data_IF_202064137533
#
_entry.id   IF_202064137533
#
_cell.length_a   1.000
_cell.length_b   1.000
_cell.length_c   1.000
_cell.angle_alpha   90.00
_cell.angle_beta   90.00
_cell.angle_gamma   90.00
#
_symmetry.space_group_name_H-M   'P 1'
#
loop_
_entity.id
_entity.type
_entity.pdbx_description
1 polymer ?
#
# COMPACT_ATOMS: atom_id res chain seq x y z
N UNK A 1 -12.52 -44.42 -15.04
CA UNK A 1 -13.75 -44.63 -13.43
C UNK A 1 -13.00 -45.32 -12.50
N UNK A 2 -11.60 -45.80 -12.48
CA UNK A 2 -10.85 -46.25 -11.09
C UNK A 2 -10.10 -45.48 -10.29
N UNK A 3 -9.31 -44.40 -10.80
CA UNK A 3 -9.06 -43.23 -10.82
C UNK A 3 -9.67 -42.38 -9.61
N UNK A 4 -10.89 -41.96 -10.34
CA UNK A 4 -12.09 -40.98 -9.35
C UNK A 4 -12.36 -42.11 -8.00
N UNK A 5 -12.30 -43.59 -7.85
CA UNK A 5 -12.66 -43.72 -6.82
C UNK A 5 -11.27 -44.25 -5.91
N UNK A 6 -10.48 -44.15 -6.39
CA UNK A 6 -9.38 -43.88 -5.66
C UNK A 6 -8.96 -43.26 -4.78
N UNK A 7 -9.36 -41.81 -5.07
CA UNK A 7 -8.84 -40.37 -4.97
C UNK A 7 -10.13 -40.05 -3.72
N UNK A 8 -11.23 -40.50 -3.64
CA UNK A 8 -12.38 -40.28 -2.98
C UNK A 8 -12.03 -41.12 -1.81
N UNK A 9 -11.72 -42.54 -2.33
CA UNK A 9 -11.09 -43.43 -0.84
C UNK A 9 -9.97 -42.48 -0.19
N UNK A 10 -9.12 -42.20 -1.06
CA UNK A 10 -7.72 -41.41 -0.31
C UNK A 10 -8.05 -40.20 0.98
N UNK A 11 -9.22 -39.67 0.35
CA UNK A 11 -9.57 -37.82 0.69
C UNK A 11 -10.56 -38.67 1.89
N UNK A 12 -10.77 -39.44 2.11
CA UNK A 12 -11.61 -40.04 3.05
C UNK A 12 -11.14 -40.46 4.57
N UNK A 13 -9.91 -41.37 3.64
CA UNK A 13 -8.63 -41.62 5.06
C UNK A 13 -8.25 -40.33 6.02
N UNK A 14 -7.48 -39.46 4.70
CA UNK A 14 -7.41 -37.98 5.26
C UNK A 14 -8.26 -37.37 6.28
N UNK A 15 -9.97 -36.88 5.65
CA UNK A 15 -10.58 -36.71 6.89
C UNK A 15 -10.29 -37.43 8.27
N UNK A 16 -10.37 -38.86 8.06
CA UNK A 16 -10.46 -40.06 9.40
C UNK A 16 -9.07 -39.07 10.34
N UNK A 17 -7.98 -39.18 9.54
CA UNK A 17 -6.76 -38.55 10.29
C UNK A 17 -6.71 -37.54 10.88
N UNK A 18 -7.38 -36.51 10.21
CA UNK A 18 -7.67 -35.01 10.93
C UNK A 18 -8.51 -34.79 11.78
N UNK A 19 -9.58 -35.60 11.77
CA UNK A 19 -10.33 -35.89 12.80
C UNK A 19 -9.93 -36.17 14.41
N UNK A 20 -8.63 -37.35 14.31
CA UNK A 20 -7.73 -37.85 14.94
C UNK A 20 -6.91 -37.16 15.63
N UNK A 21 -6.33 -36.46 14.74
CA UNK A 21 -5.20 -35.75 15.34
C UNK A 21 -6.42 -34.32 15.58
N UNK A 22 -7.18 -33.80 15.62
CA UNK A 22 -8.18 -32.93 16.06
C UNK A 22 -8.37 -33.48 17.44
N UNK A 23 -8.85 -34.28 17.80
CA UNK A 23 -9.22 -34.79 19.12
C UNK A 23 -8.14 -35.32 20.10
N UNK A 24 -6.81 -35.73 19.35
CA UNK A 24 -5.45 -35.58 20.31
C UNK A 24 -4.99 -34.39 20.65
N UNK A 25 -5.46 -33.25 19.86
CA UNK A 25 -4.96 -31.92 20.45
C UNK A 25 -5.55 -31.05 21.15
N UNK A 26 -6.95 -31.49 22.07
CA UNK A 26 -7.45 -31.29 23.07
C UNK A 26 -8.76 -29.92 22.88
N UNK A 27 -8.96 -29.48 21.48
CA UNK A 27 -9.45 -28.34 20.83
C UNK A 27 -11.01 -28.67 20.82
N UNK A 28 -11.79 -28.68 22.20
CA UNK A 28 -12.90 -29.16 22.82
C UNK A 28 -13.29 -27.56 22.88
N UNK A 29 -14.35 -27.60 21.72
CA UNK A 29 -15.22 -27.20 22.13
C UNK A 29 -15.94 -26.39 23.48
N UNK A 30 -16.18 -25.86 24.20
CA UNK A 30 -16.87 -24.74 25.49
C UNK A 30 -18.24 -24.38 24.59
N UNK A 31 -19.38 -25.01 24.25
CA UNK A 31 -20.49 -24.46 24.16
C UNK A 31 -20.96 -23.20 25.20
N UNK A 32 -20.86 -22.09 25.59
CA UNK A 32 -21.77 -21.55 26.19
C UNK A 32 -23.00 -21.20 25.58
N UNK A 33 -24.14 -22.23 25.86
CA UNK A 33 -25.24 -21.72 25.88
C UNK A 33 -26.20 -21.70 27.30
N UNK A 34 -26.72 -20.77 27.60
CA UNK A 34 -27.81 -20.17 27.95
C UNK A 34 -28.02 -18.76 28.46
N UNK A 35 -28.74 -18.00 27.72
CA UNK A 35 -29.58 -17.06 28.91
C UNK A 35 -30.88 -17.00 27.99
N UNK A 36 -31.88 -16.45 28.67
CA UNK A 36 -33.20 -16.71 27.99
C UNK A 36 -33.36 -15.76 27.82
N UNK A 37 -34.19 -15.44 26.15
CA UNK A 37 -35.38 -14.53 26.21
C UNK A 37 -36.41 -14.29 26.50
N UNK A 38 -36.87 -13.17 26.74
CA UNK A 38 -38.02 -13.08 27.13
C UNK A 38 -39.41 -12.31 25.96
N UNK A 39 -40.03 -12.52 25.60
CA UNK A 39 -40.90 -12.05 24.09
C UNK A 39 -40.95 -10.85 23.77
N UNK A 40 -40.52 -9.95 22.70
CA UNK A 40 -41.29 -8.78 22.79
C UNK A 40 -43.17 -8.79 22.11
N UNK A 41 -44.18 -8.02 22.84
CA UNK A 41 -44.91 -7.67 22.44
C UNK A 41 -45.16 -6.82 21.30
N UNK A 42 -45.88 -6.75 20.26
CA UNK A 42 -46.46 -6.50 19.20
C UNK A 42 -47.12 -4.89 19.51
N UNK A 43 -46.64 -3.84 18.58
CA UNK A 43 -47.54 -2.43 18.53
C UNK A 43 -47.81 -2.17 17.17
N UNK A 44 -48.56 -1.67 16.53
CA UNK A 44 -49.70 -1.75 15.47
C UNK A 44 -48.93 -0.81 14.36
N UNK A 45 -49.44 -0.27 12.76
CA UNK A 45 -48.97 0.12 12.08
C UNK A 45 -49.34 1.60 11.76
N UNK A 46 -48.71 2.41 11.59
CA UNK A 46 -49.42 4.15 10.93
C UNK A 46 -48.39 4.26 9.59
N UNK A 47 -49.73 4.44 9.06
CA UNK A 47 -49.41 5.30 7.33
C UNK A 47 -49.02 7.01 7.74
N UNK A 48 -48.25 7.84 7.14
CA UNK A 48 -48.50 8.21 5.82
C UNK A 48 -47.70 9.09 5.15
N UNK A 49 -47.64 9.08 4.18
CA UNK A 49 -46.84 9.92 2.85
C UNK A 49 -46.82 11.46 3.59
N UNK A 50 -46.16 12.33 2.92
CA UNK A 50 -45.57 12.59 2.07
C UNK A 50 -44.25 13.72 2.35
N UNK A 51 -43.61 14.26 0.99
CA UNK A 51 -42.68 15.17 0.86
C UNK A 51 -42.15 16.42 1.25
N UNK A 52 -41.26 16.72 1.98
CA UNK A 52 -41.02 18.14 1.52
C UNK A 52 -39.10 18.04 1.79
N UNK A 53 -38.75 19.08 1.00
CA UNK A 53 -37.78 19.47 0.42
C UNK A 53 -37.16 20.41 1.58
N UNK A 54 -35.89 20.28 2.09
CA UNK A 54 -35.32 20.81 2.47
C UNK A 54 -33.67 21.04 2.79
N UNK A 55 -32.85 21.96 1.94
CA UNK A 55 -31.61 22.10 2.04
C UNK A 55 -31.76 22.98 3.50
N UNK A 56 -30.55 22.35 3.96
CA UNK A 56 -29.77 23.06 4.77
C UNK A 56 -28.55 22.09 5.75
N UNK A 57 -27.36 21.70 5.47
CA UNK A 57 -26.32 21.15 5.74
C UNK A 57 -25.40 22.23 6.59
N UNK A 58 -25.36 23.45 7.34
CA UNK A 58 -24.62 23.19 8.68
C UNK A 58 -23.67 23.16 8.44
N UNK A 59 -22.31 23.79 8.89
CA UNK A 59 -20.88 23.37 8.51
C UNK A 59 -20.20 22.68 9.74
N UNK A 60 -20.05 21.46 9.56
CA UNK A 60 -18.95 20.92 10.03
C UNK A 60 -18.71 21.26 11.81
N UNK A 61 -19.31 20.91 12.90
CA UNK A 61 -18.58 21.16 14.06
C UNK A 61 -17.10 20.68 14.18
N UNK A 62 -16.32 21.81 14.11
CA UNK A 62 -15.27 21.41 14.55
C UNK A 62 -14.89 20.64 15.55
N UNK A 63 -14.36 19.24 15.76
CA UNK A 63 -14.10 19.12 17.37
C UNK A 63 -12.87 19.80 17.40
N UNK A 64 -12.50 20.55 18.20
CA UNK A 64 -11.00 21.11 18.68
C UNK A 64 -10.47 19.81 19.50
N UNK A 65 -8.96 20.20 18.95
CA UNK A 65 -8.31 19.44 19.90
C UNK A 65 -8.55 19.46 21.37
N UNK A 66 -8.69 17.84 21.50
CA UNK A 66 -8.69 17.63 22.99
C UNK A 66 -8.33 18.24 24.38
N UNK A 67 -8.41 19.29 24.71
CA UNK A 67 -7.60 19.69 25.76
C UNK A 67 -8.59 19.42 27.02
N UNK A 68 -7.81 17.90 27.01
CA UNK A 68 -8.16 16.67 28.15
C UNK A 68 -6.90 17.07 28.95
N UNK A 69 -6.28 18.30 29.59
CA UNK A 69 -5.50 18.66 30.38
C UNK A 69 -6.07 18.48 31.80
N UNK A 70 -6.85 17.31 31.93
CA UNK A 70 -7.29 16.90 33.42
C UNK A 70 -6.46 17.20 34.31
N UNK A 71 -6.18 17.55 35.50
CA UNK A 71 -4.86 17.55 36.35
C UNK A 71 -5.09 16.36 36.96
N UNK A 72 -4.52 15.44 36.49
CA UNK A 72 -4.13 13.87 37.40
C UNK A 72 -2.88 14.48 38.03
N UNK A 73 -2.51 14.54 39.34
CA UNK A 73 -1.81 14.84 39.70
C UNK A 73 -0.27 14.22 39.12
N UNK A 74 0.37 15.24 39.00
CA UNK A 74 1.73 14.99 37.57
C UNK A 74 2.55 14.18 38.91
N UNK A 75 2.55 12.99 38.96
CA UNK A 75 3.56 11.87 39.85
C UNK A 75 5.21 12.38 39.46
N UNK A 76 5.58 12.50 40.47
CA UNK A 76 6.79 13.65 40.09
C UNK A 76 8.00 12.65 39.92
N UNK A 77 8.29 12.61 38.80
CA UNK A 77 9.18 11.99 37.53
C UNK A 77 10.69 11.53 39.30
N UNK A 78 11.21 10.39 39.29
CA UNK A 78 12.37 10.28 40.22
C UNK A 78 13.51 11.56 39.95
N UNK A 79 13.88 12.25 40.80
CA UNK A 79 15.03 12.81 40.63
C UNK A 79 16.25 12.57 39.30
N UNK A 80 16.63 11.59 39.15
CA UNK A 80 17.41 10.73 38.08
C UNK A 80 16.86 10.82 36.84
N UNK A 81 15.50 10.88 36.84
CA UNK A 81 14.62 10.91 35.41
C UNK A 81 14.06 12.14 35.01
N UNK A 82 14.26 13.00 35.94
CA UNK A 82 14.02 14.69 35.41
C UNK A 82 15.48 15.09 35.16
N UNK A 83 16.46 14.74 35.80
CA UNK A 83 17.59 14.98 35.30
C UNK A 83 18.03 14.49 34.02
N UNK A 84 17.60 13.15 33.71
CA UNK A 84 18.19 12.40 32.23
C UNK A 84 16.76 13.54 30.92
N UNK A 85 15.85 13.63 31.48
CA UNK A 85 14.96 14.24 30.75
C UNK A 85 15.76 15.81 30.23
N UNK A 86 15.81 16.36 31.55
CA UNK A 86 16.54 18.04 31.16
C UNK A 86 17.46 17.89 30.47
N UNK A 87 19.19 16.59 30.57
CA UNK A 87 19.88 16.88 29.98
C UNK A 87 20.38 15.96 28.69
N UNK A 88 19.23 15.47 28.21
CA UNK A 88 18.92 14.00 27.09
C UNK A 88 18.16 14.85 26.11
N UNK A 89 17.21 15.22 26.66
CA UNK A 89 15.93 15.78 25.78
C UNK A 89 15.88 17.27 25.83
N UNK A 90 15.83 18.15 26.96
CA UNK A 90 15.22 19.49 26.69
C UNK A 90 16.08 20.24 26.60
N UNK A 91 17.33 20.03 26.59
CA UNK A 91 18.83 20.42 26.46
C UNK A 91 19.27 20.55 25.22
N UNK A 92 19.05 19.51 24.64
CA UNK A 92 18.91 18.94 22.93
C UNK A 92 18.04 19.06 22.03
N UNK A 93 17.35 19.69 22.69
CA UNK A 93 15.73 19.13 21.75
C UNK A 93 16.02 20.64 20.37
N UNK A 94 16.90 21.60 20.86
CA UNK A 94 17.18 22.86 19.62
C UNK A 94 18.31 22.41 18.44
N UNK A 95 18.86 21.09 19.00
CA UNK A 95 19.55 20.70 17.93
C UNK A 95 19.32 19.36 17.25
N UNK A 96 17.95 18.45 18.34
CA UNK A 96 17.21 17.69 17.62
C UNK A 96 16.17 18.05 16.44
N UNK A 97 15.80 19.23 16.50
CA UNK A 97 14.95 20.12 15.83
C UNK A 97 15.37 20.44 14.34
N UNK A 98 17.16 21.13 14.54
CA UNK A 98 17.50 21.50 13.57
C UNK A 98 18.40 20.58 12.73
N UNK A 99 18.73 19.68 13.06
CA UNK A 99 18.91 18.17 12.60
C UNK A 99 17.44 17.43 11.67
N UNK A 100 16.52 17.86 12.12
CA UNK A 100 15.25 17.10 11.37
C UNK A 100 15.54 18.17 10.57
N UNK A 101 14.97 19.41 10.94
CA UNK A 101 14.38 20.25 9.96
C UNK A 101 15.70 20.40 8.76
N UNK A 102 16.84 19.95 9.01
CA UNK A 102 18.11 20.25 7.86
C UNK A 102 17.13 18.83 6.80
N UNK A 103 17.53 17.68 8.01
CA UNK A 103 17.06 16.43 6.94
C UNK A 103 16.23 16.74 6.19
N UNK A 104 14.55 17.22 6.36
CA UNK A 104 13.43 17.39 5.99
C UNK A 104 13.22 18.95 5.03
N UNK A 105 14.61 19.51 5.09
CA UNK A 105 14.40 21.00 4.19
C UNK A 105 13.92 21.81 5.04
N UNK A 106 13.05 21.81 5.74
CA UNK A 106 12.39 23.07 6.16
C UNK A 106 12.03 22.89 7.76
N UNK A 107 11.26 23.96 8.73
CA UNK A 107 11.56 23.86 10.26
C UNK A 107 10.05 22.78 10.44
N UNK A 108 11.06 21.94 11.51
CA UNK A 108 9.85 20.87 12.09
C UNK A 108 10.69 21.28 13.47
N UNK A 109 9.46 20.77 14.25
CA UNK A 109 9.32 20.96 15.93
C UNK A 109 9.10 19.63 16.26
N UNK A 110 9.76 19.06 17.55
CA UNK A 110 9.61 17.65 18.52
C UNK A 110 8.38 17.52 19.34
N UNK A 111 7.53 17.60 20.03
CA UNK A 111 6.30 17.23 20.67
C UNK A 111 5.88 16.34 21.18
N UNK A 112 6.26 15.98 22.36
CA UNK A 112 5.54 14.67 23.29
C UNK A 112 6.11 15.23 24.90
N UNK A 113 4.94 14.75 25.92
CA UNK A 113 5.44 14.66 27.31
C UNK A 113 6.18 13.49 27.81
N UNK A 114 7.31 13.88 27.63
CA UNK A 114 8.88 12.54 28.55
C UNK A 114 8.26 11.86 29.33
N UNK A 115 7.64 12.72 30.40
CA UNK A 115 6.75 12.76 31.89
C UNK A 115 5.90 11.32 32.02
N UNK A 116 4.73 11.37 30.76
CA UNK A 116 3.54 10.72 30.54
C UNK A 116 4.39 9.48 29.68
N UNK A 117 5.25 9.64 28.84
CA UNK A 117 6.07 8.56 28.30
C UNK A 117 6.93 8.01 29.60
N UNK A 118 7.00 8.14 30.46
CA UNK A 118 7.59 7.49 31.72
C UNK A 118 6.77 6.38 31.91
N UNK A 119 5.52 6.53 32.17
CA UNK A 119 4.63 5.73 32.93
C UNK A 119 4.36 4.49 31.95
N UNK A 120 5.21 4.47 30.88
CA UNK A 120 5.10 2.86 29.93
C UNK A 120 6.66 2.26 30.09
N UNK A 121 7.15 3.35 30.42
CA UNK A 121 8.60 2.77 30.71
C UNK A 121 8.75 1.50 31.34
N UNK A 122 9.00 0.26 30.32
CA UNK A 122 9.38 -1.00 31.17
C UNK A 122 11.19 -1.29 31.28
N UNK A 123 11.16 -1.11 29.85
CA UNK A 123 12.62 -1.69 29.72
C UNK A 123 13.42 -0.48 29.98
N UNK A 124 14.90 -0.85 30.34
CA UNK A 124 16.09 -0.19 30.68
C UNK A 124 16.22 0.93 29.91
N UNK A 125 16.23 1.33 28.85
CA UNK A 125 16.30 2.13 27.49
C UNK A 125 15.42 3.21 28.11
N UNK A 126 13.93 3.16 27.65
CA UNK A 126 13.44 4.06 28.50
C UNK A 126 13.21 4.20 29.64
N UNK A 127 13.32 3.92 30.55
CA UNK A 127 14.17 4.58 32.32
C UNK A 127 15.06 5.07 31.48
N UNK A 128 16.39 4.83 31.36
CA UNK A 128 17.80 5.57 31.69
C UNK A 128 17.88 6.54 30.52
N UNK A 129 17.30 6.75 29.49
CA UNK A 129 17.77 7.49 28.12
C UNK A 129 16.16 7.68 27.42
N UNK A 130 14.89 8.34 27.54
CA UNK A 130 14.22 8.41 27.45
C UNK A 130 14.20 9.85 26.49
N UNK A 131 15.07 10.75 26.55
CA UNK A 131 15.76 11.88 25.65
C UNK A 131 16.42 11.41 24.39
N UNK A 132 17.07 9.86 24.61
CA UNK A 132 17.36 9.39 22.99
C UNK A 132 16.70 8.76 22.34
N UNK A 133 15.60 8.68 22.52
CA UNK A 133 14.54 7.70 22.08
C UNK A 133 14.17 8.41 20.12
N UNK A 134 15.07 9.43 19.91
CA UNK A 134 14.74 10.05 18.65
C UNK A 134 15.53 9.92 17.59
N UNK A 135 15.66 9.89 16.39
CA UNK A 135 16.50 10.51 15.25
C UNK A 135 17.12 10.04 14.63
N UNK A 136 16.99 8.07 14.43
CA UNK A 136 17.56 7.39 13.15
C UNK A 136 16.86 7.43 12.39
N UNK A 137 15.29 6.62 12.26
CA UNK A 137 15.17 6.15 11.21
C UNK A 137 14.45 6.87 9.85
N UNK A 138 14.36 8.35 10.35
CA UNK A 138 13.37 9.34 9.02
C UNK A 138 15.02 9.64 8.73
N UNK A 139 16.33 9.89 8.71
CA UNK A 139 17.40 9.79 7.60
C UNK A 139 17.42 8.47 6.93
N UNK A 140 17.52 7.17 7.09
CA UNK A 140 17.63 6.04 6.51
C UNK A 140 16.51 6.05 5.52
N UNK A 141 15.05 6.66 5.74
CA UNK A 141 13.73 6.41 4.65
C UNK A 141 14.29 7.41 3.72
N UNK A 142 14.66 9.15 4.38
CA UNK A 142 15.22 9.81 2.93
C UNK A 142 15.88 9.97 2.40
N UNK A 143 17.68 9.10 2.99
CA UNK A 143 18.61 8.79 2.14
C UNK A 143 17.75 7.42 0.82
N UNK A 144 16.72 6.43 1.26
CA UNK A 144 16.12 5.64 0.23
C UNK A 144 15.00 6.34 -0.49
N UNK A 145 14.51 7.40 0.03
CA UNK A 145 13.40 8.23 -1.15
C UNK A 145 13.64 9.33 -1.74
N UNK A 146 14.68 9.86 -1.15
CA UNK A 146 15.07 11.16 -1.60
C UNK A 146 14.11 12.24 -1.47
N UNK A 147 14.48 13.29 -2.79
CA UNK A 147 13.78 14.48 -2.46
C UNK A 147 12.06 14.25 -2.94
N UNK A 148 11.39 13.27 -3.24
CA UNK A 148 10.37 13.10 -3.23
C UNK A 148 9.66 12.21 -2.18
N UNK A 149 10.10 11.25 -1.47
CA UNK A 149 10.05 11.57 -0.38
C UNK A 149 9.83 12.14 0.66
N UNK A 150 10.48 13.31 1.08
CA UNK A 150 10.86 14.37 2.08
C UNK A 150 9.38 15.25 1.53
N UNK A 151 9.23 15.76 -0.34
CA UNK A 151 7.72 16.21 -0.19
C UNK A 151 6.85 16.01 0.09
N UNK A 152 6.68 14.17 -0.06
CA UNK A 152 5.48 14.13 0.28
C UNK A 152 5.21 13.96 1.64
N UNK A 153 6.28 14.03 2.37
CA UNK A 153 6.08 13.71 4.02
C UNK A 153 6.18 14.81 4.15
N UNK A 154 6.76 16.33 3.78
CA UNK A 154 6.18 17.48 4.29
C UNK A 154 4.89 18.30 4.28
N UNK A 155 4.35 17.67 2.83
CA UNK A 155 2.86 18.12 2.25
C UNK A 155 1.69 17.25 3.49
N UNK A 156 2.25 15.77 3.66
CA UNK A 156 0.73 15.24 4.39
C UNK A 156 0.69 15.48 6.20
N UNK A 157 2.43 15.63 6.10
CA UNK A 157 2.28 15.76 8.04
C UNK A 157 2.84 17.52 8.42
N UNK A 158 1.79 18.33 7.30
CA UNK A 158 1.56 20.00 7.14
C UNK A 158 1.87 20.72 8.27
N UNK A 159 1.73 19.78 9.76
CA UNK A 159 1.78 20.54 10.87
C UNK A 159 3.55 20.81 11.07
N UNK A 160 4.25 19.74 10.38
CA UNK A 160 5.49 19.74 10.74
C UNK A 160 5.99 19.45 12.43
N UNK A 161 5.17 19.00 12.87
CA UNK A 161 4.96 18.43 14.36
C UNK A 161 5.35 16.73 14.23
N UNK A 162 6.91 16.30 14.70
CA UNK A 162 6.95 15.05 15.32
C UNK A 162 6.05 14.57 16.57
N UNK A 163 5.53 13.46 17.05
CA UNK A 163 5.19 13.42 17.96
C UNK A 163 5.65 11.61 18.49
N UNK A 164 5.75 11.45 19.85
CA UNK A 164 5.82 9.87 20.34
C UNK A 164 4.59 9.29 21.09
N UNK A 165 3.99 8.63 20.81
CA UNK A 165 2.69 8.41 21.35
C UNK A 165 2.36 6.95 21.24
N UNK A 166 1.57 6.34 22.26
CA UNK A 166 1.24 5.08 22.22
C UNK A 166 0.01 4.31 21.47
N UNK A 167 0.22 3.31 20.84
CA UNK A 167 -0.55 3.33 20.05
C UNK A 167 -1.26 0.93 20.22
N UNK A 168 -2.91 1.37 20.06
CA UNK A 168 -3.50 0.26 20.16
C UNK A 168 -3.53 -0.30 18.71
N UNK A 169 -3.23 0.27 17.95
CA UNK A 169 -3.12 -0.78 16.39
C UNK A 169 -1.94 -1.91 16.13
N UNK A 170 -3.45 -3.11 16.15
CA UNK A 170 -2.66 -4.42 16.44
C UNK A 170 -1.93 -4.72 15.13
N UNK A 171 -1.72 -3.88 14.30
CA UNK A 171 -1.02 -4.27 13.36
C UNK A 171 0.60 -3.83 13.26
N UNK A 172 0.99 -2.99 14.43
CA UNK A 172 1.77 -2.46 15.18
C UNK A 172 2.20 -3.41 16.08
N UNK A 173 3.17 -4.39 15.89
CA UNK A 173 4.03 -5.15 16.92
C UNK A 173 4.42 -4.40 17.77
N UNK A 174 5.95 -3.82 18.01
CA UNK A 174 6.29 -3.01 18.99
C UNK A 174 6.71 -1.63 18.62
N UNK A 175 6.96 -0.85 17.51
CA UNK A 175 6.88 0.04 17.22
C UNK A 175 6.89 0.34 15.36
N UNK A 176 6.71 1.85 15.20
CA UNK A 176 6.24 1.85 14.34
C UNK A 176 5.86 3.55 13.58
N UNK A 177 5.52 3.99 12.95
CA UNK A 177 4.98 5.79 12.10
C UNK A 177 3.78 5.23 11.71
N UNK A 178 3.15 6.97 11.67
CA UNK A 178 2.52 7.39 11.27
C UNK A 178 2.05 8.72 10.77
N UNK A 179 0.70 9.24 9.93
CA UNK A 179 0.98 10.80 10.21
C UNK A 179 -0.93 10.86 10.12
N UNK A 180 -1.19 11.72 11.22
CA UNK A 180 -2.56 12.05 11.51
C UNK A 180 -2.31 13.34 12.24
N UNK A 181 -3.72 13.95 11.59
CA UNK A 181 -3.99 15.41 11.96
C UNK A 181 -2.92 16.42 11.60
N UNK A 182 -2.27 16.05 10.25
CA UNK A 182 -0.86 16.86 9.71
C UNK A 182 0.15 16.59 10.79
N UNK A 183 0.24 15.80 11.64
CA UNK A 183 1.76 15.25 12.34
C UNK A 183 2.22 14.20 11.80
N UNK A 184 3.74 14.23 12.21
CA UNK A 184 4.23 13.24 11.96
C UNK A 184 4.35 12.06 13.21
N UNK A 185 3.94 10.84 13.30
CA UNK A 185 3.58 10.39 14.78
C UNK A 185 4.58 9.12 15.02
N UNK A 186 5.27 9.35 15.37
CA UNK A 186 5.99 7.66 16.11
C UNK A 186 5.25 7.09 17.13
N UNK A 187 4.85 5.73 16.44
CA UNK A 187 3.78 5.03 17.31
C UNK A 187 5.11 3.94 18.19
N UNK A 188 4.16 3.39 19.93
CA UNK A 188 5.27 2.36 20.65
C UNK A 188 3.24 1.64 20.63
N UNK A 189 3.98 0.33 20.67
CA UNK A 189 2.39 -0.46 21.19
C UNK A 189 2.95 -0.93 22.70
N UNK A 190 1.65 -1.11 23.75
CA UNK A 190 2.18 -1.66 24.86
C UNK A 190 2.96 -1.17 26.07
N UNK A 191 4.43 -2.10 26.20
CA UNK A 191 5.22 -2.26 27.39
C UNK A 191 6.71 -1.83 25.97
N UNK A 192 6.63 -1.83 24.68
CA UNK A 192 7.41 -1.41 24.29
C UNK A 192 7.99 0.15 23.85
N UNK A 193 7.85 0.94 24.83
CA UNK A 193 8.41 2.29 24.23
C UNK A 193 10.28 1.81 24.62
N UNK A 194 10.78 2.69 23.44
CA UNK A 194 12.65 2.56 23.36
C UNK A 194 12.67 1.48 22.64
N UNK A 195 11.83 0.11 21.67
CA UNK A 195 12.37 -0.99 21.32
C UNK A 195 12.22 -0.37 19.59
N UNK A 196 13.40 -1.01 19.17
CA UNK A 196 13.66 -0.99 17.98
C UNK A 196 13.45 0.31 17.09
N UNK A 197 13.58 1.30 17.55
CA UNK A 197 13.66 2.98 17.03
C UNK A 197 14.49 2.87 15.58
N UNK A 198 15.73 2.13 15.78
CA UNK A 198 16.46 2.38 14.06
C UNK A 198 15.32 1.96 13.17
N UNK A 199 14.24 1.39 13.48
CA UNK A 199 13.01 0.43 12.47
C UNK A 199 12.37 1.11 12.39
N UNK A 200 12.01 2.07 13.25
CA UNK A 200 10.18 2.53 13.28
C UNK A 200 9.97 3.75 12.13
N UNK A 201 10.77 4.02 11.23
CA UNK A 201 10.34 4.44 9.91
C UNK A 201 10.62 3.52 9.12
N UNK A 202 10.90 2.39 9.25
CA UNK A 202 10.79 1.13 8.17
C UNK A 202 9.21 1.49 6.84
N UNK A 203 8.21 1.55 7.80
CA UNK A 203 6.74 1.59 7.45
C UNK A 203 6.50 3.11 6.72
N UNK A 204 7.17 4.22 6.78
CA UNK A 204 6.91 5.23 6.64
C UNK A 204 6.17 5.57 5.16
N UNK A 205 6.80 4.96 3.88
CA UNK A 205 6.34 4.96 2.78
C UNK A 205 4.62 4.71 2.99
N UNK A 206 4.42 3.39 4.05
CA UNK A 206 3.05 2.95 4.05
C UNK A 206 2.26 3.83 4.64
N UNK A 207 2.59 4.51 6.03
CA UNK A 207 1.81 5.76 6.36
C UNK A 207 1.88 6.77 5.93
N UNK A 208 2.68 7.51 4.91
CA UNK A 208 2.51 8.21 3.72
C UNK A 208 1.19 7.83 2.89
N UNK A 209 1.13 6.72 2.33
CA UNK A 209 0.28 6.14 1.55
C UNK A 209 -0.79 6.03 2.15
N UNK A 210 -0.79 5.69 3.33
CA UNK A 210 -2.45 5.83 4.48
C UNK A 210 -2.92 7.30 4.25
N UNK A 211 -1.93 7.95 4.97
CA UNK A 211 -2.38 9.59 5.02
C UNK A 211 -2.98 10.30 3.45
N UNK A 212 -2.19 10.24 2.24
CA UNK A 212 -2.19 10.58 0.95
C UNK A 212 -3.65 10.08 0.87
N UNK A 213 -4.64 8.36 1.09
CA UNK A 213 -6.15 7.90 0.58
C UNK A 213 -7.04 9.00 1.26
N UNK A 214 -6.91 10.15 2.61
CA UNK A 214 -7.84 10.52 3.28
C UNK A 214 -7.97 11.60 2.35
N UNK A 215 -7.11 12.15 1.47
CA UNK A 215 -7.06 13.47 1.18
C UNK A 215 -7.86 13.03 -0.32
N UNK A 216 -7.87 12.12 -0.95
CA UNK A 216 -8.66 12.30 -2.44
C UNK A 216 -9.92 11.97 -2.69
N UNK A 217 -10.27 13.72 -3.35
CA UNK A 217 -12.04 13.57 -3.37
C UNK A 217 -12.75 13.01 -4.15
N UNK A 218 -11.93 12.41 -4.91
CA UNK A 218 -12.58 12.01 -6.48
C UNK A 218 -13.15 10.23 -6.84
N UNK A 219 -12.14 9.56 -5.70
CA UNK A 219 -12.63 8.28 -5.66
C UNK A 219 -11.52 7.36 -6.45
N UNK A 220 -11.42 7.88 -7.89
CA UNK A 220 -9.87 7.40 -8.42
C UNK A 220 -9.26 7.07 -7.58
N UNK A 221 -7.99 5.49 -7.67
CA UNK A 221 -6.93 5.12 -6.57
C UNK A 221 -5.89 5.98 -6.94
N UNK A 222 -5.36 7.22 -6.86
CA UNK A 222 -4.31 7.79 -7.29
C UNK A 222 -3.52 7.24 -7.07
N UNK A 223 -2.50 7.42 -7.99
CA UNK A 223 -1.18 6.27 -7.49
C UNK A 223 0.06 6.66 -6.34
N UNK A 224 0.09 5.86 -5.14
CA UNK A 224 0.63 6.01 -4.16
C UNK A 224 2.18 6.13 -4.03
N UNK A 225 2.22 6.40 -3.23
CA UNK A 225 4.29 6.99 -3.43
C UNK A 225 5.10 6.22 -4.08
N UNK A 226 4.97 4.75 -3.49
CA UNK A 226 5.76 3.49 -3.74
C UNK A 226 5.86 3.41 -5.44
N UNK A 227 4.37 3.67 -5.84
CA UNK A 227 4.31 3.11 -7.30
C UNK A 227 4.79 4.79 -8.22
N UNK A 228 4.58 5.89 -7.61
CA UNK A 228 5.31 6.89 -8.04
C UNK A 228 6.76 7.18 -8.36
N UNK A 229 6.98 6.41 -6.87
CA UNK A 229 8.63 6.19 -6.75
C UNK A 229 8.79 5.47 -8.18
N UNK A 230 8.79 4.28 -7.93
CA UNK A 230 9.26 3.23 -8.82
C UNK A 230 8.93 3.80 -10.72
N UNK A 231 7.39 4.05 -10.75
CA UNK A 231 7.77 4.53 -12.08
C UNK A 231 9.20 5.32 -12.33
N UNK A 232 9.25 6.60 -11.37
CA UNK A 232 10.23 7.36 -11.66
C UNK A 232 11.39 6.66 -11.53
N UNK A 233 11.89 5.69 -10.99
CA UNK A 233 13.18 5.18 -11.00
C UNK A 233 12.81 4.07 -11.91
N UNK A 234 11.98 3.72 -12.27
CA UNK A 234 12.38 2.34 -13.48
C UNK A 234 12.02 2.57 -14.51
N UNK A 235 10.69 3.18 -14.71
CA UNK A 235 10.05 3.30 -15.93
C UNK A 235 10.56 4.28 -16.60
N UNK A 236 10.45 5.35 -16.65
CA UNK A 236 10.94 7.03 -16.89
C UNK A 236 12.03 6.74 -17.61
N UNK A 237 13.02 6.69 -17.37
CA UNK A 237 14.51 6.53 -17.57
C UNK A 237 15.08 5.30 -18.69
N UNK A 238 14.12 4.18 -19.42
CA UNK A 238 14.07 3.30 -19.66
C UNK A 238 13.38 3.03 -20.73
N UNK A 239 12.02 4.03 -20.53
CA UNK A 239 10.80 3.61 -21.39
C UNK A 239 11.68 3.98 -22.94
N UNK A 240 12.15 5.57 -22.96
CA UNK A 240 12.43 5.74 -24.21
C UNK A 240 13.26 4.70 -25.00
N UNK A 241 14.04 4.15 -24.49
CA UNK A 241 14.72 3.21 -24.95
C UNK A 241 13.93 1.75 -25.99
N UNK A 242 13.04 1.65 -24.70
CA UNK A 242 12.22 0.43 -25.37
C UNK A 242 11.29 0.85 -26.32
N UNK A 243 10.81 1.81 -26.56
CA UNK A 243 10.17 2.65 -27.58
C UNK A 243 10.80 2.96 -29.03
N UNK A 244 11.73 3.32 -28.92
CA UNK A 244 12.74 3.31 -29.92
C UNK A 244 13.18 1.64 -30.46
N UNK A 245 12.94 0.98 -30.20
CA UNK A 245 13.14 -0.94 -30.26
C UNK A 245 11.62 -0.92 -31.29
N UNK A 246 10.79 -0.75 -30.16
CA UNK A 246 9.46 -1.22 -30.71
C UNK A 246 8.64 0.16 -32.28
N UNK A 247 9.28 0.85 -32.39
CA UNK A 247 9.68 1.76 -33.50
C UNK A 247 10.22 0.99 -34.64
N UNK A 248 11.29 0.58 -34.49
CA UNK A 248 12.50 -0.52 -34.89
C UNK A 248 11.49 -1.53 -35.57
N UNK A 249 11.05 -2.40 -35.00
CA UNK A 249 10.79 -3.64 -35.13
C UNK A 249 9.41 -3.70 -35.76
N UNK A 250 8.99 -3.20 -35.47
CA UNK A 250 7.22 -2.63 -36.32
C UNK A 250 7.31 -1.57 -37.45
N UNK A 251 8.17 -1.17 -37.93
CA UNK A 251 8.41 0.04 -39.44
C UNK A 251 7.45 1.33 -38.42
N UNK A 252 7.35 1.64 -37.57
CA UNK A 252 6.33 2.69 -36.91
C UNK A 252 6.92 3.80 -36.59
N UNK A 253 7.47 4.92 -36.77
CA UNK A 253 8.20 6.63 -36.29
C UNK A 253 7.48 6.86 -35.14
N UNK A 254 6.42 6.87 -35.67
CA UNK A 254 5.42 7.69 -34.69
C UNK A 254 4.67 6.81 -33.54
N UNK A 255 5.07 5.55 -33.53
CA UNK A 255 4.16 4.65 -32.04
C UNK A 255 4.35 5.34 -30.83
N UNK A 256 3.05 5.14 -30.44
CA UNK A 256 2.84 5.83 -28.94
C UNK A 256 2.60 4.91 -28.38
N UNK A 257 3.13 4.76 -26.35
CA UNK A 257 2.94 4.08 -25.48
C UNK A 257 2.40 4.60 -24.17
N UNK A 258 1.13 3.73 -24.35
CA UNK A 258 -0.15 3.93 -23.24
C UNK A 258 0.39 3.22 -22.04
N UNK A 259 1.03 3.24 -20.70
CA UNK A 259 0.95 2.34 -20.09
C UNK A 259 -0.08 2.16 -19.17
N UNK A 260 -1.19 2.82 -19.18
CA UNK A 260 -2.51 3.56 -18.56
C UNK A 260 -2.35 3.55 -17.14
N UNK A 261 -1.24 4.15 -16.19
CA UNK A 261 -0.90 4.09 -15.03
C UNK A 261 -1.97 3.90 -13.89
N UNK A 262 -2.44 5.10 -13.77
CA UNK A 262 -3.52 5.49 -13.11
C UNK A 262 -5.05 4.47 -13.02
N UNK A 263 -5.08 3.82 -14.07
CA UNK A 263 -6.22 2.49 -14.41
C UNK A 263 -5.75 1.48 -13.85
N UNK A 264 -4.64 1.03 -14.72
CA UNK A 264 -4.56 -0.22 -14.20
C UNK A 264 -3.73 -0.32 -12.56
N UNK A 265 -3.25 1.11 -11.96
CA UNK A 265 -3.12 0.81 -10.24
C UNK A 265 -4.53 0.77 -9.83
N UNK A 266 -5.24 1.34 -9.86
CA UNK A 266 -6.96 1.25 -9.37
C UNK A 266 -7.55 -0.21 -9.53
N UNK A 267 -7.22 -0.56 -10.72
CA UNK A 267 -7.86 -2.21 -11.06
C UNK A 267 -7.13 -3.43 -10.01
N UNK A 268 -5.72 -2.77 -9.95
CA UNK A 268 -4.59 -3.81 -9.41
C UNK A 268 -5.27 -3.68 -7.61
N UNK A 269 -5.66 -2.05 -7.22
CA UNK A 269 -5.32 -1.72 -5.62
C UNK A 269 -7.17 -2.44 -5.82
N UNK A 270 -7.79 -2.37 -6.63
CA UNK A 270 -9.04 -2.99 -5.65
C UNK A 270 -9.31 -4.44 -5.60
N UNK A 271 -8.51 -5.00 -6.42
CA UNK A 271 -8.32 -6.48 -6.12
C UNK A 271 -7.23 -6.76 -5.14
N UNK A 272 -6.14 -6.21 -4.29
CA UNK A 272 -5.64 -6.65 -3.49
C UNK A 272 -6.42 -6.08 -2.19
N UNK A 273 -7.31 -5.42 -1.90
CA UNK A 273 -8.45 -4.58 -1.01
C UNK A 273 -9.43 -5.58 -0.97
N UNK A 274 -9.70 -6.29 -1.91
CA UNK A 274 -10.98 -6.96 -1.92
C UNK A 274 -11.02 -8.61 -1.19
N UNK A 275 -9.93 -8.87 -0.59
CA UNK A 275 -9.43 -9.73 0.68
C UNK A 275 -9.31 -11.49 -0.73
N UNK A 276 -9.51 -11.06 -1.70
CA UNK A 276 -9.24 -12.58 -2.32
C UNK A 276 -7.83 -13.39 -2.05
N UNK A 277 -7.82 -14.30 -1.76
CA UNK A 277 -6.47 -14.89 -1.45
C UNK A 277 -6.34 -15.56 -2.96
N UNK A 278 -5.02 -14.73 -3.64
CA UNK A 278 -3.83 -16.27 -4.68
C UNK A 278 -2.87 -15.52 -4.03
N UNK A 279 -1.82 -16.86 -4.73
CA UNK A 279 -0.36 -17.05 -4.20
C UNK A 279 0.03 -16.47 -5.41
N UNK A 280 -0.51 -16.27 -6.44
CA UNK A 280 0.76 -15.64 -7.49
C UNK A 280 0.58 -13.99 -7.50
N UNK A 281 -0.31 -13.34 -6.82
CA UNK A 281 -0.86 -12.11 -6.58
C UNK A 281 0.71 -11.55 -6.03
N UNK A 282 1.63 -10.81 -6.47
CA UNK A 282 2.57 -10.13 -5.73
C UNK A 282 2.21 -9.43 -4.70
N UNK A 283 3.02 -9.61 -3.25
CA UNK A 283 3.43 -9.00 -2.38
C UNK A 283 4.15 -7.55 -2.47
N UNK A 284 3.61 -6.52 -2.00
CA UNK A 284 3.86 -5.57 -2.35
C UNK A 284 4.20 -4.56 -3.96
N UNK A 285 3.30 -5.12 -4.32
CA UNK A 285 2.90 -4.83 -6.02
C UNK A 285 3.73 -3.44 -6.17
N UNK A 286 2.82 -2.76 -5.24
CA UNK A 286 3.27 -0.97 -5.66
C UNK A 286 4.68 -0.16 -5.59
N UNK A 287 5.81 -1.28 -5.06
CA UNK A 287 7.34 -0.88 -5.18
C UNK A 287 7.52 -1.50 -6.37
N UNK A 288 6.94 -2.05 -7.18
CA UNK A 288 7.55 -2.60 -8.40
C UNK A 288 6.60 -2.27 -9.55
N UNK A 289 5.17 -1.13 -9.30
CA UNK A 289 4.48 -0.98 -10.47
C UNK A 289 5.42 -0.69 -11.67
N UNK A 290 6.07 0.45 -11.66
CA UNK A 290 7.02 1.11 -13.02
C UNK A 290 7.24 0.16 -13.79
N UNK A 291 8.18 -0.49 -12.68
CA UNK A 291 8.93 -2.02 -13.10
C UNK A 291 8.25 -2.61 -14.12
N UNK A 292 7.19 -3.32 -13.40
CA UNK A 292 6.46 -4.57 -14.10
C UNK A 292 5.56 -3.71 -15.47
N UNK A 293 5.26 -2.88 -15.27
CA UNK A 293 4.97 -1.98 -16.45
C UNK A 293 5.95 -1.79 -17.68
N UNK A 294 7.35 -1.75 -16.95
CA UNK A 294 8.08 -1.42 -18.68
C UNK A 294 8.39 -2.97 -18.58
N UNK A 295 8.52 -4.24 -17.92
CA UNK A 295 8.82 -5.59 -18.40
C UNK A 295 7.81 -5.74 -19.57
N UNK A 296 6.29 -5.48 -19.46
CA UNK A 296 5.23 -6.01 -20.36
C UNK A 296 5.95 -5.46 -21.55
N UNK A 297 6.48 -3.99 -21.97
CA UNK A 297 7.03 -3.31 -23.07
C UNK A 297 8.12 -3.99 -23.70
N UNK A 298 8.95 -4.41 -22.36
CA UNK A 298 10.39 -5.07 -23.39
C UNK A 298 9.81 -6.65 -23.38
N UNK A 299 9.30 -7.57 -22.65
CA UNK A 299 8.79 -8.35 -23.54
C UNK A 299 7.59 -8.81 -24.58
N UNK A 300 7.16 -7.13 -24.59
CA UNK A 300 6.81 -7.72 -26.15
C UNK A 300 7.55 -6.78 -27.33
N UNK A 301 8.86 -6.16 -27.00
CA UNK A 301 9.72 -6.06 -28.02
C UNK A 301 10.79 -7.42 -28.49
N UNK A 302 10.82 -8.13 -27.20
CA UNK A 302 11.69 -9.94 -27.53
C UNK A 302 10.48 -10.65 -28.06
N UNK A 303 9.25 -10.54 -27.92
CA UNK A 303 8.06 -11.21 -28.92
C UNK A 303 7.99 -11.17 -30.28
N UNK A 304 8.06 -9.70 -30.27
CA UNK A 304 7.77 -9.73 -31.88
C UNK A 304 9.21 -10.00 -32.39
N UNK A 305 10.59 -9.92 -32.46
CA UNK A 305 11.92 -10.15 -32.46
C UNK A 305 11.65 -11.18 -33.17
N UNK A 306 11.10 -12.17 -31.91
CA UNK A 306 11.08 -13.91 -31.79
C UNK A 306 9.78 -14.36 -33.16
N UNK A 307 9.00 -13.69 -33.07
CA UNK A 307 7.87 -13.72 -34.41
C UNK A 307 8.61 -13.36 -35.83
N UNK A 308 9.73 -12.05 -35.75
CA UNK A 308 10.63 -11.94 -36.98
C UNK A 308 10.32 -10.90 -37.63
N UNK A 309 9.17 -9.65 -37.01
CA UNK A 309 9.16 -8.71 -37.26
C UNK A 309 9.93 -7.62 -38.05
N UNK A 310 11.19 -7.81 -37.03
CA UNK A 310 12.17 -6.90 -37.61
C UNK A 310 13.07 -7.02 -38.58
N UNK A 311 12.55 -8.20 -39.37
CA UNK A 311 12.92 -8.87 -40.65
C UNK A 311 12.47 -9.13 -41.54
N UNK A 312 11.14 -9.10 -41.74
CA UNK A 312 10.09 -9.43 -42.62
C UNK A 312 8.55 -7.65 -42.83
N UNK A 313 8.62 -7.62 -43.72
CA UNK A 313 8.17 -6.08 -44.18
C UNK A 313 6.67 -6.80 -44.24
N UNK A 314 6.25 -7.79 -44.84
CA UNK A 314 5.05 -8.34 -44.43
C UNK A 314 4.51 -8.33 -43.31
N UNK A 315 4.99 -9.01 -42.18
CA UNK A 315 4.50 -8.71 -40.70
C UNK A 315 4.43 -7.13 -40.60
N UNK A 316 5.23 -6.42 -40.72
CA UNK A 316 5.46 -5.06 -40.32
C UNK A 316 4.06 -4.86 -41.01
N UNK A 317 3.72 -4.73 -42.40
CA UNK A 317 2.85 -4.18 -43.00
C UNK A 317 1.29 -4.56 -42.42
N UNK A 318 1.30 -6.06 -42.16
CA UNK A 318 -0.09 -6.83 -41.57
C UNK A 318 -0.50 -6.09 -40.17
N UNK A 319 0.79 -5.77 -39.73
CA UNK A 319 0.34 -5.12 -38.33
C UNK A 319 -0.45 -3.49 -38.24
N UNK A 320 0.59 -2.79 -39.41
CA UNK A 320 0.52 -0.94 -39.36
C UNK A 320 -0.99 -1.46 -40.20
N UNK A 321 -1.35 -2.00 -41.11
CA UNK A 321 -3.11 -2.21 -41.54
C UNK A 321 -4.03 -2.78 -40.08
N UNK A 322 -3.84 -3.06 -38.99
CA UNK A 322 -4.87 -3.42 -37.96
C UNK A 322 -4.25 -2.22 -37.00
N UNK A 323 -3.19 -1.75 -36.77
CA UNK A 323 -2.92 -0.14 -35.93
C UNK A 323 -2.44 0.82 -36.37
N UNK A 324 -3.67 0.57 -36.54
CA UNK A 324 -3.71 2.42 -37.70
C UNK A 324 -3.45 3.65 -36.95
N UNK A 325 -3.38 3.48 -35.85
CA UNK A 325 -3.75 4.78 -34.94
C UNK A 325 -1.77 4.92 -34.00
N UNK A 326 -1.02 4.10 -34.70
CA UNK A 326 0.54 4.18 -34.31
C UNK A 326 0.29 3.52 -32.55
N UNK A 327 -0.13 2.95 -31.98
CA UNK A 327 -0.72 3.34 -29.99
C UNK A 327 -0.69 1.57 -29.75
N UNK A 328 0.30 1.64 -29.01
CA UNK A 328 0.35 0.25 -27.90
C UNK A 328 0.11 0.42 -26.63
N UNK A 329 -1.02 0.06 -26.06
CA UNK A 329 -1.46 0.16 -24.58
C UNK A 329 -1.14 -1.04 -23.56
N UNK A 330 -0.56 -0.68 -22.42
CA UNK A 330 -0.78 -2.18 -21.50
C UNK A 330 -2.14 -1.36 -20.55
N UNK A 331 -3.23 -2.83 -20.74
CA UNK A 331 -4.61 -2.41 -19.38
C UNK A 331 -4.29 -3.42 -18.63
N UNK A 332 -5.14 -3.47 -17.41
CA UNK A 332 -6.01 -4.40 -16.53
C UNK A 332 -7.26 -4.85 -16.31
N UNK A 333 -7.51 -5.70 -16.81
CA UNK A 333 -9.25 -6.16 -17.57
C UNK A 333 -9.32 -7.13 -16.87
N UNK A 334 -10.55 -7.21 -16.38
CA UNK A 334 -11.48 -7.73 -15.29
C UNK A 334 -11.56 -9.31 -15.95
N UNK A 335 -11.26 -9.93 -17.39
CA UNK A 335 -10.72 -11.25 -17.75
C UNK A 335 -10.29 -11.18 -19.12
N UNK A 336 -9.36 -11.74 -19.06
CA UNK A 336 -8.96 -12.73 -20.66
C UNK A 336 -10.27 -13.30 -21.72
N UNK A 337 -9.52 -13.35 -22.91
CA UNK A 337 -10.82 -13.30 -23.91
C UNK A 337 -10.60 -15.29 -23.90
N UNK A 338 -9.04 -15.01 -24.13
CA UNK A 338 -8.69 -16.48 -24.97
C UNK A 338 -7.58 -16.77 -24.11
N UNK A 339 -6.99 -15.98 -23.11
CA UNK A 339 -5.31 -15.89 -22.36
C UNK A 339 -5.70 -16.75 -21.24
N UNK A 340 -4.35 -17.09 -20.26
CA UNK A 340 -4.76 -17.38 -18.73
C UNK A 340 -4.06 -16.31 -18.15
N UNK A 341 -2.65 -15.74 -18.82
CA UNK A 341 -1.58 -14.85 -17.70
C UNK A 341 -2.08 -13.47 -18.09
N UNK A 342 -1.73 -13.60 -19.62
CA UNK A 342 -1.66 -12.40 -20.71
C UNK A 342 -2.42 -12.83 -21.85
N UNK A 343 -2.87 -11.48 -22.44
CA UNK A 343 -3.51 -11.51 -24.36
C UNK A 343 -3.12 -10.03 -24.61
N UNK A 344 -2.79 -10.69 -26.00
CA UNK A 344 -2.85 -8.93 -26.82
C UNK A 344 -4.01 -9.49 -27.79
N UNK A 345 -4.69 -7.90 -27.76
CA UNK A 345 -5.97 -7.57 -28.41
C UNK A 345 -5.49 -6.34 -29.28
N UNK A 346 -6.44 -6.88 -31.01
CA UNK A 346 -6.49 -5.11 -31.62
C UNK A 346 -7.81 -4.67 -31.01
N UNK A 347 -7.75 -3.66 -30.95
CA UNK A 347 -9.43 -2.89 -30.73
C UNK A 347 -9.14 -1.39 -31.07
N UNK A 348 -10.04 -1.12 -31.97
CA UNK A 348 -10.07 0.72 -32.56
C UNK A 348 -8.84 0.70 -33.29
N UNK A 349 -8.05 0.08 -33.97
CA UNK A 349 -6.73 0.89 -34.09
C UNK A 349 -5.67 0.83 -33.16
N UNK A 350 -5.80 0.41 -32.28
CA UNK A 350 -4.45 -0.10 -31.24
C UNK A 350 -4.06 -2.02 -30.81
N UNK A 351 -3.11 -1.78 -30.51
CA UNK A 351 -2.71 -2.75 -29.75
C UNK A 351 -2.85 -2.94 -28.46
N UNK A 352 -3.48 -3.44 -27.67
CA UNK A 352 -3.51 -3.82 -26.07
C UNK A 352 -3.12 -4.86 -25.60
N UNK A 353 -2.11 -5.17 -25.22
CA UNK A 353 -1.27 -6.07 -23.68
C UNK A 353 -2.38 -5.96 -22.93
N UNK A 354 -2.69 -7.10 -22.14
CA UNK A 354 -3.53 -7.46 -21.01
C UNK A 354 -3.67 -7.97 -20.40
N UNK A 355 -3.66 -8.02 -19.56
CA UNK A 355 -3.82 -8.67 -17.90
C UNK A 355 -4.81 -8.82 -16.80
N UNK A 356 -4.84 -10.14 -15.65
CA UNK A 356 -6.15 -9.24 -14.95
C UNK A 356 -5.26 -9.14 -13.80
N UNK A 357 -6.12 -8.36 -12.78
CA UNK A 357 -5.33 -8.03 -11.54
C UNK A 357 -4.91 -9.48 -10.65
N UNK A 358 -5.30 -10.30 -10.73
CA UNK A 358 -4.58 -11.52 -9.78
C UNK A 358 -3.46 -12.13 -10.80
N UNK A 359 -3.29 -11.65 -11.56
CA UNK A 359 -2.06 -12.31 -12.69
C UNK A 359 -1.05 -10.81 -13.00
N UNK A 360 -1.35 -9.75 -12.01
CA UNK A 360 -0.19 -8.96 -12.63
C UNK A 360 1.26 -9.16 -12.24
N UNK A 361 2.04 -8.90 -13.10
CA UNK A 361 3.64 -9.01 -13.04
C UNK A 361 3.64 -10.81 -13.28
N UNK A 362 2.75 -11.74 -13.63
CA UNK A 362 2.89 -13.35 -14.41
C UNK A 362 3.09 -13.11 -15.31
N UNK A 363 3.95 -14.09 -15.65
CA UNK A 363 4.37 -14.57 -16.89
C UNK A 363 4.52 -13.63 -18.35
N UNK A 364 5.33 -12.37 -17.52
CA UNK A 364 5.11 -10.86 -18.70
C UNK A 364 5.70 -11.36 -19.99
N UNK A 365 6.86 -12.39 -20.36
CA UNK A 365 7.72 -13.31 -21.49
C UNK A 365 6.21 -13.19 -22.05
N UNK A 366 5.36 -13.58 -22.04
CA UNK A 366 4.19 -13.65 -23.15
C UNK A 366 3.38 -12.95 -23.47
N UNK A 367 3.38 -11.62 -22.61
CA UNK A 367 2.67 -10.33 -23.24
C UNK A 367 3.58 -10.41 -25.21
N UNK A 368 2.52 -10.28 -25.95
CA UNK A 368 3.28 -10.31 -27.32
C UNK A 368 2.84 -11.36 -28.00
N UNK A 369 2.69 -12.55 -26.91
CA UNK A 369 2.88 -14.04 -27.47
C UNK A 369 1.19 -14.21 -28.80
N UNK A 370 1.37 -14.82 -30.08
CA UNK A 370 0.52 -15.21 -30.94
C UNK A 370 -0.10 -13.78 -31.66
N UNK A 371 0.93 -12.86 -31.65
CA UNK A 371 0.55 -11.73 -32.66
C UNK A 371 0.72 -11.88 -34.40
N UNK A 372 1.02 -13.07 -34.66
CA UNK A 372 1.12 -13.75 -35.77
C UNK A 372 -0.32 -14.17 -36.03
N UNK A 373 -0.78 -15.17 -34.81
CA UNK A 373 -2.21 -15.10 -35.78
C UNK A 373 -3.52 -14.32 -35.33
N UNK A 374 -3.65 -13.11 -35.13
CA UNK A 374 -4.13 -11.93 -35.34
C UNK A 374 -3.89 -10.96 -36.30
N UNK A 375 -3.25 -11.29 -37.01
CA UNK A 375 -2.97 -10.85 -38.65
C UNK A 375 -3.25 -11.54 -39.47
#
# INVERSE_FOLDING_TARGET
MDFLKKAKQHMKELEGDLNKATAQLGFGEKSHHDEAQAPIAAAPPSSDSTPATSNINTPATSVAPSTAGGDAPKTKLPLAIRKAVRDDFENKLPELEANLSSVLGQPWKISFDCGHLYTFAVNRFAKESPGKMFTEGIQDYIQQSGEDGKSELNTLASSHIMTLEQTQNPKISYSGCGISGGMFRLLFTGEYLGSNLSSICNELATAINEAGKSSSPDGGAALDFNAKSDIKKNYEPAIGEVKAKLQSVLGLPMLELHPNFERNFAAVTAYDVSGKKSTIFPREWQKRFGRSTLEYFKYLVDQLERQGFAKDEMLQEGYQEVVDKNEIGLRVVDKLQKGHYNECVFENGVLYMQTTPEYWTSNMRDAGAKIVDML
#
